data_IF_585049833061
#
_entry.id   IF_585049833061
#
_cell.length_a   1.000
_cell.length_b   1.000
_cell.length_c   1.000
_cell.angle_alpha   90.00
_cell.angle_beta   90.00
_cell.angle_gamma   90.00
#
_symmetry.space_group_name_H-M   'P 1'
#
loop_
_entity.id
_entity.type
_entity.pdbx_description
1 polymer ?
#
# COMPACT_ATOMS: atom_id res chain seq x y z
N UNK A 1 9.34 -12.75 -86.08
CA UNK A 1 9.29 -13.88 -84.66
C UNK A 1 9.71 -12.84 -84.09
N UNK A 2 9.35 -12.00 -82.88
CA UNK A 2 9.85 -10.90 -82.07
C UNK A 2 9.88 -11.89 -80.51
N UNK A 3 10.99 -12.83 -80.13
CA UNK A 3 10.83 -13.65 -79.36
C UNK A 3 11.50 -12.89 -78.18
N UNK A 4 10.48 -13.29 -76.80
CA UNK A 4 10.06 -12.48 -75.52
C UNK A 4 11.18 -12.43 -74.94
N UNK A 5 11.99 -11.68 -74.81
CA UNK A 5 12.81 -10.97 -73.79
C UNK A 5 12.60 -11.71 -72.43
N UNK A 6 13.34 -12.22 -72.23
CA UNK A 6 12.87 -13.02 -70.54
C UNK A 6 14.16 -11.90 -69.98
N UNK A 7 13.28 -11.19 -68.54
CA UNK A 7 13.86 -10.49 -67.88
C UNK A 7 14.79 -11.55 -66.76
N UNK A 8 15.63 -11.49 -67.18
CA UNK A 8 16.45 -12.03 -65.73
C UNK A 8 16.92 -11.15 -64.67
N UNK A 9 16.14 -11.26 -63.69
CA UNK A 9 16.24 -10.37 -62.28
C UNK A 9 17.38 -10.97 -61.93
N UNK A 10 18.70 -10.78 -61.59
CA UNK A 10 19.38 -11.10 -60.88
C UNK A 10 18.96 -10.68 -59.30
N UNK A 11 18.90 -11.94 -58.63
CA UNK A 11 18.57 -11.45 -56.93
C UNK A 11 19.96 -11.36 -56.49
N UNK A 12 19.94 -10.46 -55.80
CA UNK A 12 21.65 -10.88 -54.80
C UNK A 12 21.16 -10.53 -53.44
N UNK A 13 21.76 -11.26 -53.07
CA UNK A 13 21.87 -11.52 -51.16
C UNK A 13 23.18 -10.60 -50.85
N UNK A 14 22.82 -9.90 -50.23
CA UNK A 14 24.36 -9.16 -49.51
C UNK A 14 24.03 -9.29 -47.80
N UNK A 15 24.68 -9.30 -47.49
CA UNK A 15 25.24 -9.29 -45.81
C UNK A 15 25.93 -7.87 -45.47
N UNK A 16 25.70 -7.04 -44.24
CA UNK A 16 26.24 -6.14 -43.63
C UNK A 16 26.32 -6.07 -42.42
N UNK A 17 27.16 -6.01 -41.58
CA UNK A 17 27.15 -6.03 -40.04
C UNK A 17 27.41 -4.63 -39.58
N UNK A 18 26.45 -4.22 -38.87
CA UNK A 18 26.45 -3.23 -37.86
C UNK A 18 26.97 -3.29 -36.76
N UNK A 19 27.35 -1.84 -36.70
CA UNK A 19 27.81 -2.05 -34.81
C UNK A 19 26.87 -0.52 -34.34
N UNK A 20 26.11 -1.10 -33.17
CA UNK A 20 25.26 -0.24 -32.59
C UNK A 20 25.30 -0.17 -31.27
N UNK A 21 25.25 1.37 -30.15
CA UNK A 21 25.31 1.21 -29.06
C UNK A 21 23.44 1.45 -28.87
N UNK A 22 23.08 0.49 -27.54
CA UNK A 22 21.90 0.48 -27.47
C UNK A 22 21.66 0.23 -25.96
N UNK A 23 20.45 1.31 -25.23
CA UNK A 23 20.14 0.94 -23.44
C UNK A 23 19.86 -0.44 -23.55
N UNK A 24 20.31 -1.04 -22.50
CA UNK A 24 19.54 -2.11 -21.67
C UNK A 24 19.27 -2.10 -20.26
N UNK A 25 17.82 -2.90 -19.85
CA UNK A 25 17.39 -2.88 -19.04
C UNK A 25 17.77 -3.98 -18.04
N UNK A 26 18.37 -4.16 -16.42
CA UNK A 26 18.40 -5.26 -15.63
C UNK A 26 16.90 -6.28 -15.52
N UNK A 27 16.38 -6.96 -14.81
CA UNK A 27 15.00 -7.38 -14.28
C UNK A 27 14.76 -6.52 -13.21
N UNK A 28 13.48 -6.36 -12.88
CA UNK A 28 13.05 -5.73 -11.38
C UNK A 28 13.84 -6.76 -10.54
N UNK A 29 14.58 -6.16 -9.30
CA UNK A 29 14.28 -6.98 -8.16
C UNK A 29 13.33 -7.16 -7.17
N UNK A 30 12.71 -8.10 -6.98
CA UNK A 30 11.45 -8.26 -5.79
C UNK A 30 12.11 -8.93 -4.39
N UNK A 31 12.10 -7.97 -3.39
CA UNK A 31 12.05 -8.13 -1.94
C UNK A 31 10.65 -8.45 -1.28
N UNK A 32 10.59 -9.15 -0.54
CA UNK A 32 9.33 -9.60 0.02
C UNK A 32 9.24 -9.73 1.78
N UNK A 33 8.63 -8.10 2.20
CA UNK A 33 9.12 -7.23 3.54
C UNK A 33 7.86 -7.38 4.33
N UNK A 34 8.71 -7.91 5.82
CA UNK A 34 7.21 -8.73 6.80
C UNK A 34 7.25 -7.05 8.05
N UNK A 35 8.00 -6.38 7.10
CA UNK A 35 7.63 -4.69 7.87
C UNK A 35 6.46 -4.20 7.20
N UNK A 36 6.26 -4.27 6.32
CA UNK A 36 5.22 -3.88 5.19
C UNK A 36 4.17 -4.86 5.00
N UNK A 37 2.80 -3.71 5.22
CA UNK A 37 1.69 -4.60 4.77
C UNK A 37 1.25 -5.09 3.79
N UNK A 38 0.55 -6.52 3.37
CA UNK A 38 -0.10 -6.85 1.93
C UNK A 38 -0.89 -5.83 0.89
N UNK A 39 0.07 -5.79 -0.01
CA UNK A 39 -0.48 -4.81 -1.02
C UNK A 39 0.36 -3.28 -0.95
N UNK A 40 1.31 -3.50 -0.10
CA UNK A 40 2.08 -2.09 0.01
C UNK A 40 3.37 -2.47 -0.78
N UNK A 41 4.11 -1.28 -1.72
CA UNK A 41 5.17 -1.75 -2.43
C UNK A 41 5.56 -0.69 -2.39
N UNK A 42 6.74 -0.65 -1.64
CA UNK A 42 8.46 0.46 -1.75
C UNK A 42 9.13 0.63 -3.02
N UNK A 43 9.87 1.21 -3.51
CA UNK A 43 10.31 1.55 -4.40
C UNK A 43 11.99 2.12 -3.01
N UNK A 44 12.73 0.88 -3.64
CA UNK A 44 13.95 1.24 -2.71
C UNK A 44 15.28 1.56 -3.69
N UNK A 45 15.23 0.99 -4.54
CA UNK A 45 16.13 1.05 -5.79
C UNK A 45 15.74 1.80 -7.40
N UNK A 46 15.95 2.83 -7.72
CA UNK A 46 15.47 3.44 -9.45
C UNK A 46 16.45 2.43 -10.12
N UNK A 47 15.90 1.85 -11.15
CA UNK A 47 16.83 1.09 -12.04
C UNK A 47 17.38 1.89 -12.93
N UNK A 48 18.39 1.63 -13.36
CA UNK A 48 19.08 2.81 -14.49
C UNK A 48 19.81 2.12 -15.68
N UNK A 49 19.31 2.61 -17.06
CA UNK A 49 19.84 1.65 -18.17
C UNK A 49 20.80 1.72 -18.02
N UNK A 50 21.88 0.34 -18.55
CA UNK A 50 23.01 0.05 -19.02
C UNK A 50 23.19 0.44 -20.43
N UNK A 51 24.66 0.30 -21.10
CA UNK A 51 24.87 0.91 -22.32
C UNK A 51 25.49 -0.59 -23.04
N UNK A 52 24.98 -1.25 -24.14
CA UNK A 52 25.68 -2.16 -24.65
C UNK A 52 25.93 -2.25 -25.85
N UNK A 53 26.90 -2.27 -26.53
CA UNK A 53 27.28 -2.04 -28.24
C UNK A 53 26.98 -3.94 -28.65
N UNK A 54 25.91 -3.70 -29.62
CA UNK A 54 25.70 -4.86 -29.91
C UNK A 54 25.89 -5.07 -31.65
N UNK A 55 26.70 -6.07 -32.27
CA UNK A 55 26.64 -6.53 -33.61
C UNK A 55 25.97 -7.53 -34.07
N UNK A 56 24.86 -6.58 -35.64
CA UNK A 56 23.88 -7.09 -35.84
C UNK A 56 24.00 -7.91 -37.27
N UNK A 57 23.30 -8.74 -37.59
CA UNK A 57 23.99 -8.96 -39.31
C UNK A 57 22.82 -8.63 -39.89
N UNK A 58 22.53 -8.05 -41.06
CA UNK A 58 21.48 -7.39 -41.55
C UNK A 58 21.46 -8.03 -43.00
N UNK A 59 20.80 -9.44 -43.10
CA UNK A 59 20.34 -9.59 -44.77
C UNK A 59 19.55 -8.58 -45.71
N UNK A 60 20.13 -8.41 -46.63
CA UNK A 60 19.43 -7.88 -47.80
C UNK A 60 19.18 -8.28 -49.08
N UNK A 61 18.22 -8.59 -49.36
CA UNK A 61 17.56 -9.13 -50.74
C UNK A 61 16.66 -8.37 -51.66
N UNK A 62 17.76 -7.87 -53.03
CA UNK A 62 17.55 -6.94 -53.51
C UNK A 62 17.45 -5.42 -53.12
N UNK A 63 18.58 -5.03 -52.08
CA UNK A 63 18.77 -3.97 -51.80
C UNK A 63 17.87 -3.65 -50.48
N UNK A 64 16.76 -4.59 -50.45
CA UNK A 64 15.84 -4.60 -49.55
C UNK A 64 16.17 -5.33 -48.08
N UNK A 65 16.33 -4.49 -46.43
CA UNK A 65 16.38 -5.78 -45.56
C UNK A 65 15.47 -6.63 -45.28
N UNK A 66 15.82 -7.98 -45.08
CA UNK A 66 14.47 -8.56 -45.08
C UNK A 66 14.82 -9.41 -43.50
N UNK A 67 16.28 -9.74 -43.14
CA UNK A 67 16.40 -9.99 -41.59
C UNK A 67 17.67 -9.36 -40.97
N UNK A 68 17.13 -9.29 -39.67
CA UNK A 68 18.41 -8.73 -38.96
C UNK A 68 18.60 -9.92 -37.52
N UNK A 69 19.82 -10.19 -37.57
CA UNK A 69 20.47 -10.79 -36.15
C UNK A 69 21.34 -10.18 -35.53
N UNK A 70 21.05 -10.69 -33.99
CA UNK A 70 22.36 -10.17 -33.04
C UNK A 70 23.35 -11.17 -32.90
N UNK A 71 24.35 -10.71 -33.62
CA UNK A 71 25.37 -12.09 -33.72
C UNK A 71 26.42 -12.21 -32.69
N UNK A 72 26.55 -10.58 -31.46
CA UNK A 72 27.56 -10.31 -30.97
C UNK A 72 27.09 -9.39 -29.70
N UNK A 73 27.26 -9.56 -28.56
CA UNK A 73 26.92 -8.16 -27.66
C UNK A 73 28.03 -8.29 -26.66
N UNK A 74 28.32 -7.02 -26.14
CA UNK A 74 29.19 -6.40 -25.08
C UNK A 74 28.65 -5.33 -24.33
N UNK A 75 28.74 -5.75 -23.44
CA UNK A 75 27.96 -4.69 -22.22
C UNK A 75 29.14 -3.24 -21.94
N UNK A 76 28.82 -2.16 -22.55
CA UNK A 76 29.84 -1.23 -22.15
C UNK A 76 30.19 -0.17 -20.52
N UNK A 77 28.58 -0.60 -20.10
CA UNK A 77 28.11 0.49 -18.83
C UNK A 77 27.12 -0.53 -18.18
N UNK A 78 26.97 -1.25 -17.06
CA UNK A 78 26.39 -2.08 -16.62
C UNK A 78 24.68 -0.98 -16.18
N UNK A 79 23.61 -1.83 -16.18
CA UNK A 79 22.57 -1.20 -15.59
C UNK A 79 22.25 -1.46 -14.22
N UNK A 80 21.67 -0.72 -13.66
CA UNK A 80 21.33 -0.71 -12.35
C UNK A 80 19.58 -1.16 -12.25
N UNK A 81 19.64 -2.47 -11.57
CA UNK A 81 18.36 -3.05 -11.39
C UNK A 81 17.68 -2.10 -10.75
N UNK A 82 16.34 -2.13 -10.94
CA UNK A 82 15.33 -1.54 -10.00
C UNK A 82 14.63 -2.53 -8.74
N UNK A 83 14.61 -1.14 -7.42
CA UNK A 83 14.67 -3.07 -6.43
C UNK A 83 13.20 -2.40 -5.95
N UNK A 84 12.23 -3.37 -5.42
CA UNK A 84 10.89 -3.31 -5.32
C UNK A 84 10.81 -3.86 -3.79
N UNK A 85 10.19 -3.21 -2.65
CA UNK A 85 9.74 -3.87 -1.63
C UNK A 85 8.38 -4.17 -1.47
N UNK A 86 7.68 -5.66 -1.62
CA UNK A 86 6.62 -6.37 -1.69
C UNK A 86 6.02 -7.04 -0.35
N UNK A 87 5.17 -5.76 0.32
CA UNK A 87 4.62 -6.57 1.58
C UNK A 87 4.00 -7.87 1.73
N UNK A 88 4.58 -8.24 2.63
CA UNK A 88 3.75 -9.90 3.02
C UNK A 88 2.87 -9.34 4.38
N UNK A 89 3.24 -8.65 5.31
CA UNK A 89 2.51 -9.07 6.54
C UNK A 89 1.04 -8.17 6.33
N UNK A 90 0.07 -9.22 7.43
CA UNK A 90 -1.32 -8.94 7.08
C UNK A 90 -2.17 -8.08 7.96
N UNK A 91 -3.24 -7.59 7.14
CA UNK A 91 -3.53 -6.53 7.53
C UNK A 91 -4.03 -7.04 9.02
N UNK A 92 -4.34 -6.60 9.92
CA UNK A 92 -5.42 -7.10 11.17
C UNK A 92 -6.63 -6.62 10.69
N UNK A 93 -7.15 -8.27 10.77
CA UNK A 93 -9.40 -7.65 10.42
C UNK A 93 -9.65 -6.60 12.02
N UNK A 94 -10.48 -6.12 11.71
CA UNK A 94 -10.92 -4.81 12.60
C UNK A 94 -12.78 -5.26 12.64
N UNK A 95 -12.76 -5.85 14.03
CA UNK A 95 -14.34 -5.59 14.26
C UNK A 95 -15.26 -4.13 14.68
N UNK A 96 -16.17 -3.52 14.18
CA UNK A 96 -16.86 -2.97 14.85
C UNK A 96 -17.21 -2.76 16.02
N UNK A 97 -16.67 -1.87 16.60
CA UNK A 97 -17.05 -1.90 18.30
C UNK A 97 -18.40 -1.75 19.17
N UNK A 98 -19.42 -1.70 18.29
CA UNK A 98 -20.94 -1.68 18.45
C UNK A 98 -21.71 -2.13 17.71
N UNK A 99 -22.66 -2.82 18.23
CA UNK A 99 -23.72 -3.12 17.16
C UNK A 99 -24.87 -2.57 17.13
N UNK A 100 -25.58 -2.47 16.00
CA UNK A 100 -26.78 -1.38 15.87
C UNK A 100 -26.76 0.14 15.59
N UNK A 101 -25.67 0.55 15.01
CA UNK A 101 -25.23 1.71 15.11
C UNK A 101 -25.36 2.85 13.76
N UNK A 102 -25.19 4.03 14.14
CA UNK A 102 -25.72 5.02 12.66
C UNK A 102 -24.21 5.88 12.83
N UNK A 103 -23.59 6.28 12.00
CA UNK A 103 -22.68 7.22 11.57
C UNK A 103 -23.40 8.16 11.13
N UNK A 104 -22.76 9.39 12.63
CA UNK A 104 -23.19 10.13 12.48
C UNK A 104 -22.06 11.31 12.03
N UNK A 105 -20.95 11.34 12.03
CA UNK A 105 -19.96 12.05 11.66
C UNK A 105 -18.27 11.45 11.42
N UNK A 106 -18.15 11.82 10.41
CA UNK A 106 -16.64 10.92 9.69
C UNK A 106 -15.28 12.14 10.29
N UNK A 107 -14.14 11.28 10.04
CA UNK A 107 -13.02 11.93 10.37
C UNK A 107 -12.45 13.29 9.15
N UNK A 108 -12.39 14.28 9.56
CA UNK A 108 -12.76 15.49 9.20
C UNK A 108 -12.65 17.10 9.81
N UNK A 109 -12.47 18.05 9.23
CA UNK A 109 -12.62 19.46 9.19
C UNK A 109 -14.07 19.69 9.89
N UNK A 110 -14.16 20.40 11.33
CA UNK A 110 -15.63 20.19 12.11
C UNK A 110 -15.45 21.90 12.90
N UNK A 111 -16.07 22.67 12.25
CA UNK A 111 -16.02 23.89 13.27
C UNK A 111 -14.60 24.22 13.70
N UNK A 112 -13.89 24.76 12.88
CA UNK A 112 -12.43 25.07 12.82
C UNK A 112 -11.44 24.07 13.63
N UNK A 113 -11.70 22.67 14.12
CA UNK A 113 -11.20 21.81 14.35
C UNK A 113 -11.01 20.25 13.31
N UNK A 114 -10.47 19.25 13.53
CA UNK A 114 -10.51 18.02 13.13
C UNK A 114 -11.12 17.23 13.90
N UNK A 115 -11.72 16.47 13.79
CA UNK A 115 -12.55 15.16 13.94
C UNK A 115 -11.44 14.00 13.32
N UNK A 116 -10.90 13.67 14.58
CA UNK A 116 -9.99 12.20 14.32
C UNK A 116 -10.53 11.11 14.30
N UNK A 117 -11.58 11.10 14.50
CA UNK A 117 -12.60 9.75 14.58
C UNK A 117 -13.71 10.06 13.75
N UNK A 118 -14.37 8.72 14.08
CA UNK A 118 -15.93 8.43 13.32
C UNK A 118 -16.78 8.38 14.63
N UNK A 119 -18.01 9.17 14.64
CA UNK A 119 -18.92 9.21 15.65
C UNK A 119 -20.37 8.08 15.37
N UNK A 120 -20.34 6.84 16.19
CA UNK A 120 -20.88 6.00 15.84
C UNK A 120 -22.51 6.10 17.33
N UNK A 121 -23.64 6.98 16.69
CA UNK A 121 -24.54 7.07 17.67
C UNK A 121 -25.24 5.65 17.62
N UNK A 122 -24.90 5.58 19.34
CA UNK A 122 -25.77 4.31 19.86
C UNK A 122 -26.56 4.81 20.95
N UNK A 123 -27.60 4.01 21.98
CA UNK A 123 -28.02 4.47 23.34
C UNK A 123 -27.29 4.69 23.98
N UNK A 124 -27.36 4.99 24.99
CA UNK A 124 -26.45 5.01 26.45
C UNK A 124 -26.18 3.48 27.28
N UNK A 125 -25.13 2.89 27.33
CA UNK A 125 -25.26 1.52 28.00
C UNK A 125 -25.74 0.48 26.62
N UNK A 126 -24.75 0.85 25.59
CA UNK A 126 -24.54 -0.25 24.53
C UNK A 126 -23.22 -0.97 24.68
N UNK A 127 -22.82 -2.02 24.52
CA UNK A 127 -21.25 -2.56 25.23
C UNK A 127 -20.55 -2.47 24.00
N UNK A 128 -19.76 -1.21 24.03
CA UNK A 128 -17.96 -1.34 23.55
C UNK A 128 -17.42 -2.37 23.39
N UNK A 129 -17.01 -3.34 22.20
CA UNK A 129 -16.40 -4.04 22.33
C UNK A 129 -14.33 -3.82 22.04
N UNK A 130 -13.96 -4.54 22.07
CA UNK A 130 -12.50 -4.21 21.28
C UNK A 130 -12.66 -4.33 19.72
N UNK A 131 -11.79 -3.95 18.90
CA UNK A 131 -11.70 -3.88 17.20
C UNK A 131 -10.93 -4.98 17.08
N UNK A 132 -9.67 -4.82 18.12
CA UNK A 132 -8.85 -6.12 17.34
C UNK A 132 -7.90 -6.36 18.98
N UNK A 133 -7.15 -7.19 18.93
CA UNK A 133 -6.21 -7.30 19.79
C UNK A 133 -4.96 -6.35 20.35
N UNK A 134 -4.93 -6.06 21.90
CA UNK A 134 -3.81 -5.72 22.29
C UNK A 134 -3.63 -5.41 23.67
N UNK A 135 -3.28 -4.22 23.84
CA UNK A 135 -2.86 -3.95 25.57
C UNK A 135 -3.18 -2.76 25.74
N UNK A 136 -4.28 -2.77 27.09
CA UNK A 136 -4.88 -1.17 27.19
C UNK A 136 -3.82 -0.63 27.72
N UNK A 137 -3.85 0.75 26.94
CA UNK A 137 -3.02 2.06 27.44
C UNK A 137 -3.48 3.18 28.23
N UNK A 138 -5.01 2.95 28.35
CA UNK A 138 -5.66 3.74 28.73
C UNK A 138 -7.33 3.97 29.31
N UNK A 139 -7.79 3.99 30.72
CA UNK A 139 -8.77 3.43 31.05
C UNK A 139 -9.48 4.41 32.30
N UNK A 140 -10.65 4.82 31.58
CA UNK A 140 -11.24 6.05 32.40
C UNK A 140 -11.01 7.15 31.98
N UNK A 141 -11.20 8.51 32.92
CA UNK A 141 -11.28 9.81 32.69
C UNK A 141 -10.13 10.07 31.55
N UNK A 142 -10.50 11.01 30.37
CA UNK A 142 -9.62 11.61 29.58
C UNK A 142 -9.94 12.70 28.89
N UNK A 143 -10.48 13.75 29.47
CA UNK A 143 -10.25 15.67 28.94
C UNK A 143 -11.62 15.54 28.02
N UNK A 144 -11.19 15.78 26.92
CA UNK A 144 -12.51 16.19 25.99
C UNK A 144 -13.09 14.95 25.45
N UNK A 145 -12.59 13.13 25.43
CA UNK A 145 -12.47 11.90 25.36
C UNK A 145 -13.96 11.94 26.74
N UNK A 146 -13.85 12.16 27.60
CA UNK A 146 -14.73 11.68 28.63
C UNK A 146 -14.24 10.17 29.39
N UNK A 147 -15.08 9.61 29.65
CA UNK A 147 -14.49 8.28 30.44
C UNK A 147 -14.36 7.35 28.69
N UNK A 148 -12.89 6.96 28.72
CA UNK A 148 -12.22 6.29 27.48
C UNK A 148 -11.27 5.07 28.01
N UNK A 149 -11.21 4.39 26.49
CA UNK A 149 -10.21 3.15 26.77
C UNK A 149 -9.32 3.51 24.99
N UNK A 150 -8.33 2.88 25.37
CA UNK A 150 -7.30 3.41 24.23
C UNK A 150 -6.88 1.32 24.80
N UNK A 151 -6.50 1.21 23.38
CA UNK A 151 -5.79 0.11 23.45
C UNK A 151 -4.79 -0.10 22.17
N UNK A 152 -3.11 -0.01 22.68
CA UNK A 152 -2.14 -0.37 21.80
C UNK A 152 -2.63 -1.94 21.12
N UNK A 153 -2.75 -1.80 20.15
CA UNK A 153 -2.88 -2.90 19.40
C UNK A 153 -0.85 -3.47 18.31
N UNK A 154 -0.23 -2.47 18.67
CA UNK A 154 1.11 -2.84 17.90
C UNK A 154 1.21 -1.99 16.95
N UNK A 155 2.83 -2.23 16.18
CA UNK A 155 2.97 -0.87 15.10
C UNK A 155 2.74 -0.04 14.98
N UNK A 156 2.62 0.82 15.94
CA UNK A 156 2.72 2.22 16.33
C UNK A 156 0.91 2.39 16.07
N UNK A 157 0.15 1.44 16.47
CA UNK A 157 -1.58 1.79 16.11
C UNK A 157 -2.01 1.28 17.36
N UNK A 158 -2.83 2.69 18.08
CA UNK A 158 -3.80 3.03 19.23
C UNK A 158 -5.43 3.06 18.47
N UNK A 159 -5.94 2.53 18.69
CA UNK A 159 -7.51 2.74 18.91
C UNK A 159 -7.82 3.10 19.99
N UNK A 160 -8.98 4.30 20.03
CA UNK A 160 -9.29 5.10 21.17
C UNK A 160 -10.84 4.98 20.92
N UNK A 161 -11.38 4.56 22.28
CA UNK A 161 -13.27 4.36 22.68
C UNK A 161 -13.46 5.10 23.46
N UNK A 162 -13.94 6.62 23.07
CA UNK A 162 -14.52 7.65 24.04
C UNK A 162 -16.37 7.92 24.52
N UNK A 163 -16.30 8.91 24.80
CA UNK A 163 -17.55 9.08 25.91
C UNK A 163 -18.43 8.26 26.36
N UNK A 164 -17.77 7.09 26.75
CA UNK A 164 -18.19 5.83 27.54
C UNK A 164 -18.73 6.07 28.46
N UNK A 165 -19.68 5.85 29.36
CA UNK A 165 -20.63 5.52 30.75
C UNK A 165 -19.48 4.67 31.49
N UNK A 166 -18.75 3.92 31.22
CA UNK A 166 -17.85 3.52 32.51
C UNK A 166 -16.86 2.38 31.39
N UNK A 167 -15.92 1.91 32.15
CA UNK A 167 -15.15 1.19 31.87
C UNK A 167 -14.99 -0.03 32.25
N UNK A 168 -14.52 -1.39 31.53
CA UNK A 168 -14.73 -2.77 31.89
C UNK A 168 -13.32 -3.11 32.34
N UNK A 169 -12.14 -2.72 31.81
CA UNK A 169 -11.30 -2.64 31.67
C UNK A 169 -10.22 -2.03 31.97
N UNK A 170 -8.74 -2.70 32.95
CA UNK A 170 -7.60 -1.97 33.82
C UNK A 170 -6.33 -1.40 32.91
N UNK A 171 -5.75 -0.48 33.08
CA UNK A 171 -4.69 -0.11 32.06
C UNK A 171 -3.63 -1.22 32.67
N UNK A 172 -2.95 -1.91 31.50
CA UNK A 172 -1.97 -2.90 31.37
C UNK A 172 -2.52 -3.90 31.59
N UNK A 173 -4.02 -4.27 31.08
CA UNK A 173 -4.59 -5.17 30.60
C UNK A 173 -4.88 -5.72 29.13
N UNK A 174 -4.26 -7.38 28.87
CA UNK A 174 -4.23 -7.84 27.55
C UNK A 174 -5.95 -7.76 27.01
N UNK A 175 -6.50 -7.43 26.01
CA UNK A 175 -7.72 -7.72 25.70
C UNK A 175 -7.49 -8.11 24.05
N UNK A 176 -8.28 -9.60 23.91
CA UNK A 176 -8.63 -10.10 22.64
C UNK A 176 -9.29 -8.98 21.83
N UNK A 177 -9.67 -9.69 20.23
CA UNK A 177 -10.69 -8.54 19.60
C UNK A 177 -12.19 -9.31 19.93
N UNK A 178 -13.33 -8.64 20.45
CA UNK A 178 -14.23 -8.36 20.73
C UNK A 178 -14.44 -8.45 22.13
N UNK A 179 -13.75 -8.47 23.25
CA UNK A 179 -13.48 -8.08 24.62
C UNK A 179 -14.42 -7.18 24.87
N UNK A 180 -15.31 -7.42 26.14
CA UNK A 180 -16.27 -5.65 26.63
C UNK A 180 -14.83 -5.10 27.17
N UNK A 181 -14.65 -3.86 26.53
CA UNK A 181 -14.07 -2.82 26.84
C UNK A 181 -14.80 -1.50 27.71
N UNK A 182 -16.37 -1.77 27.94
CA UNK A 182 -17.35 -0.61 28.61
C UNK A 182 -18.22 -0.40 27.99
N UNK A 183 -19.18 0.41 28.28
CA UNK A 183 -20.10 0.59 27.91
C UNK A 183 -20.58 2.64 27.23
N UNK A 184 -21.12 2.21 26.09
CA UNK A 184 -21.87 3.73 25.74
C UNK A 184 -21.82 4.86 26.75
N UNK A 185 -21.72 5.61 26.19
CA UNK A 185 -22.61 7.14 27.03
C UNK A 185 -22.32 8.44 26.38
N UNK A 186 -22.37 9.49 27.08
CA UNK A 186 -21.92 10.97 26.61
C UNK A 186 -21.53 11.49 27.50
N UNK A 187 -20.13 10.75 27.65
CA UNK A 187 -19.46 11.83 28.87
C UNK A 187 -18.44 12.46 27.92
N UNK A 188 -17.34 13.49 28.86
CA UNK A 188 -16.58 14.82 28.12
C UNK A 188 -17.38 15.60 27.15
N UNK A 189 -16.68 15.50 25.72
CA UNK A 189 -17.02 17.16 25.08
C UNK A 189 -18.09 16.50 24.39
N UNK A 190 -18.94 15.81 24.67
CA UNK A 190 -20.06 15.46 23.65
C UNK A 190 -21.57 16.16 23.62
N UNK A 191 -22.28 15.90 22.48
CA UNK A 191 -23.28 16.50 21.91
C UNK A 191 -24.71 15.73 22.55
N UNK A 192 -24.39 14.75 22.50
CA UNK A 192 -25.76 13.39 22.19
C UNK A 192 -24.97 11.93 22.47
N UNK A 193 -25.51 10.91 22.41
CA UNK A 193 -24.97 9.48 22.90
C UNK A 193 -24.32 9.40 21.65
N UNK A 194 -22.84 8.80 21.56
CA UNK A 194 -22.57 8.28 20.62
C UNK A 194 -21.12 7.17 21.47
N UNK A 195 -20.81 6.84 20.52
CA UNK A 195 -19.46 6.33 20.65
C UNK A 195 -18.28 6.97 19.68
N UNK A 196 -17.25 7.73 20.09
CA UNK A 196 -16.21 8.36 19.53
C UNK A 196 -15.40 7.11 19.14
N UNK A 197 -15.32 6.75 17.86
CA UNK A 197 -13.86 5.64 17.15
C UNK A 197 -12.83 6.51 16.82
N UNK A 198 -12.06 6.25 17.32
CA UNK A 198 -11.07 6.81 16.63
C UNK A 198 -9.37 5.76 16.49
N UNK A 199 -8.95 5.68 15.44
CA UNK A 199 -7.38 4.70 15.30
C UNK A 199 -6.70 5.62 14.67
N UNK A 200 -4.96 5.40 15.48
CA UNK A 200 -4.11 6.18 15.37
C UNK A 200 -3.13 5.36 14.62
N UNK A 201 -2.11 5.63 13.60
CA UNK A 201 -1.40 5.08 13.52
C UNK A 201 0.40 6.59 13.68
N UNK A 202 1.13 5.42 13.97
CA UNK A 202 2.08 6.61 14.10
C UNK A 202 1.68 7.86 14.81
N UNK A 203 1.18 8.15 15.66
CA UNK A 203 0.68 8.75 16.35
C UNK A 203 -0.62 9.46 15.10
N UNK A 204 -0.74 9.48 13.82
CA UNK A 204 -1.65 10.43 13.13
C UNK A 204 -2.49 9.86 13.29
N UNK A 205 -4.27 10.25 13.16
CA UNK A 205 -5.87 9.41 12.51
C UNK A 205 -5.45 9.09 11.32
N UNK A 206 -5.93 7.82 11.32
CA UNK A 206 -5.79 7.36 10.28
C UNK A 206 -7.20 8.06 10.05
N UNK A 207 -7.32 7.64 8.24
CA UNK A 207 -8.60 8.51 7.17
C UNK A 207 -8.83 7.77 6.76
#
# INVERSE_FOLDING_TARGET
IKLPQKEYRLTGTSLQSVKEIVPYYDSCNTVYDDSLYQGEVVVTQEGTAGKQETTALITYLNGHAVSEEIIDSRVITPAIAREVHVGTKERPDFLIPVDDYVITSYVGPRWGRTHNGIDLAVNVGTPVKSSTAGTVIQSGWNGGYGISVYVDCGDDMVIRYGHLSETSVEVGQTVAQGDLLGLSGNTGNSTGPHLHFEMRVNDESAK
#
